data_IF_400606898203
#
_entry.id   IF_400606898203
#
_cell.length_a   1.000
_cell.length_b   1.000
_cell.length_c   1.000
_cell.angle_alpha   90.00
_cell.angle_beta   90.00
_cell.angle_gamma   90.00
#
_symmetry.space_group_name_H-M   'P 1'
#
loop_
_entity.id
_entity.type
_entity.pdbx_description
1 polymer ?
#
# COMPACT_ATOMS: atom_id res chain seq x y z
N UNK A 1 -0.16 17.84 -6.01
CA UNK A 1 -1.17 17.24 -6.04
C UNK A 1 -1.29 15.73 -5.39
N UNK A 2 -2.19 15.18 -5.17
CA UNK A 2 -2.47 14.14 -3.56
C UNK A 2 -2.29 13.27 -4.21
N UNK A 3 -1.50 12.27 -3.02
CA UNK A 3 -1.43 10.83 -3.29
C UNK A 3 -2.43 9.82 -3.77
N UNK A 4 -2.21 9.09 -3.91
CA UNK A 4 -3.63 7.66 -4.20
C UNK A 4 -3.17 6.94 -3.41
N UNK A 5 -4.26 5.49 -3.23
CA UNK A 5 -4.29 4.04 -3.39
C UNK A 5 -4.53 3.50 -4.38
N UNK A 6 -4.15 3.19 -5.23
CA UNK A 6 -4.47 2.46 -6.16
C UNK A 6 -4.81 0.42 -6.60
N UNK A 7 -5.97 0.11 -6.53
CA UNK A 7 -6.30 -1.29 -5.96
C UNK A 7 -6.66 -1.64 -7.01
N UNK A 8 -6.06 -3.09 -7.25
CA UNK A 8 -5.76 -4.22 -8.89
C UNK A 8 -6.18 -5.43 -8.52
N UNK A 9 -7.02 -6.01 -9.72
CA UNK A 9 -7.25 -7.07 -9.14
C UNK A 9 -6.05 -8.24 -10.60
N UNK A 10 -5.13 -8.87 -9.81
CA UNK A 10 -4.56 -9.58 -10.51
C UNK A 10 -5.08 -10.73 -11.93
N UNK A 11 -4.28 -11.44 -12.61
CA UNK A 11 -4.55 -12.72 -13.61
C UNK A 11 -5.05 -13.34 -12.79
N UNK A 12 -4.06 -13.87 -11.59
CA UNK A 12 -4.98 -15.09 -10.74
C UNK A 12 -6.34 -14.45 -9.75
N UNK A 13 -6.87 -13.83 -9.99
CA UNK A 13 -7.99 -13.25 -8.74
C UNK A 13 -8.04 -12.41 -7.52
N UNK A 14 -6.13 -12.55 -7.56
CA UNK A 14 -5.81 -11.71 -6.55
C UNK A 14 -5.87 -10.17 -6.59
N UNK A 15 -6.26 -9.48 -5.30
CA UNK A 15 -6.23 -8.29 -4.80
C UNK A 15 -4.81 -7.33 -4.45
N UNK A 16 -4.24 -6.52 -4.68
CA UNK A 16 -3.42 -5.75 -4.30
C UNK A 16 -3.30 -4.26 -4.25
N UNK A 17 -2.81 -3.36 -3.74
CA UNK A 17 -2.68 -1.81 -3.52
C UNK A 17 -1.32 -1.85 -4.05
N UNK A 18 -1.76 0.10 -4.60
CA UNK A 18 0.31 0.57 -4.81
C UNK A 18 -0.58 2.06 -4.11
N UNK A 19 0.62 2.45 -3.55
CA UNK A 19 0.70 3.96 -2.52
C UNK A 19 1.08 4.77 -3.86
N UNK A 20 0.53 5.61 -4.54
CA UNK A 20 1.19 6.52 -5.80
C UNK A 20 1.42 7.60 -5.25
N UNK A 21 2.55 8.36 -5.32
CA UNK A 21 2.71 9.47 -4.82
C UNK A 21 2.13 11.03 -5.69
N UNK A 22 2.31 11.75 -4.89
CA UNK A 22 1.47 13.05 -6.06
C UNK A 22 2.33 13.18 -7.57
N UNK A 23 3.28 12.70 -7.85
CA UNK A 23 3.91 12.73 -9.30
C UNK A 23 3.98 11.64 -10.05
N UNK A 24 2.71 10.64 -9.26
CA UNK A 24 2.45 9.49 -10.18
C UNK A 24 3.64 8.26 -9.86
N UNK A 25 4.63 8.85 -8.86
CA UNK A 25 5.35 7.66 -8.50
C UNK A 25 4.76 6.42 -7.26
N UNK A 26 5.17 5.47 -7.78
CA UNK A 26 5.11 4.35 -7.09
C UNK A 26 5.57 4.20 -6.03
N UNK A 27 5.37 4.34 -4.61
CA UNK A 27 6.14 4.58 -3.19
C UNK A 27 6.11 3.23 -2.30
N UNK A 28 5.00 2.73 -2.43
CA UNK A 28 4.61 1.03 -1.91
C UNK A 28 3.92 0.60 -3.02
N UNK A 29 4.10 -1.50 -2.52
CA UNK A 29 2.64 -2.14 -3.41
C UNK A 29 2.72 -3.06 -2.52
N UNK A 30 1.37 -3.66 -2.20
CA UNK A 30 1.06 -4.51 -1.00
C UNK A 30 1.63 -5.72 -1.17
N UNK A 31 0.94 -6.48 -0.27
CA UNK A 31 1.01 -8.38 -0.72
C UNK A 31 -0.30 -8.55 -1.01
N UNK A 32 0.14 -9.61 -1.58
CA UNK A 32 -1.63 -10.00 -2.42
C UNK A 32 -2.79 -10.36 -1.10
N UNK A 33 -4.11 -10.25 -1.46
CA UNK A 33 -4.76 -10.17 -1.10
C UNK A 33 -6.49 -10.90 -1.19
N UNK A 34 -6.61 -11.99 -0.73
CA UNK A 34 -7.42 -13.04 -1.75
C UNK A 34 -8.80 -12.55 -1.72
N UNK A 35 -9.27 -11.24 -1.22
CA UNK A 35 -10.58 -10.68 -1.60
C UNK A 35 -10.41 -9.17 -1.75
N UNK A 36 -11.40 -8.32 -2.33
CA UNK A 36 -11.27 -6.86 -2.33
C UNK A 36 -11.60 -6.28 -0.44
N UNK A 37 -12.48 -7.00 0.09
CA UNK A 37 -12.61 -6.15 0.94
C UNK A 37 -11.62 -6.38 2.45
N UNK A 38 -10.62 -7.20 2.09
CA UNK A 38 -9.19 -7.47 2.57
C UNK A 38 -8.02 -6.54 2.10
N UNK A 39 -7.75 -6.27 0.98
CA UNK A 39 -7.11 -5.11 0.25
C UNK A 39 -7.31 -3.68 0.92
N UNK A 40 -8.60 -3.25 0.86
CA UNK A 40 -9.57 -2.56 1.16
C UNK A 40 -8.93 -2.31 2.89
N UNK A 41 -9.10 -3.03 3.32
CA UNK A 41 -9.08 -3.09 4.85
C UNK A 41 -7.42 -2.87 5.00
N UNK A 42 -6.29 -3.30 4.22
CA UNK A 42 -5.23 -3.33 4.37
C UNK A 42 -4.92 -1.68 3.98
N UNK A 43 -5.73 -1.05 3.45
CA UNK A 43 -5.36 0.43 2.98
C UNK A 43 -5.61 0.91 4.48
N UNK A 44 -7.00 0.63 4.87
CA UNK A 44 -6.92 1.40 6.04
C UNK A 44 -6.22 1.50 7.01
N UNK A 45 -5.62 -0.04 7.12
CA UNK A 45 -4.60 0.37 8.33
C UNK A 45 -3.38 1.03 8.27
N UNK A 46 -3.22 1.17 6.64
CA UNK A 46 -1.82 1.63 6.16
C UNK A 46 -2.07 3.30 6.44
N UNK A 47 -3.03 3.94 6.33
CA UNK A 47 -3.88 5.08 6.50
C UNK A 47 -3.58 5.57 7.81
N UNK A 48 -3.91 4.24 8.73
CA UNK A 48 -4.09 5.04 10.07
C UNK A 48 -2.57 5.13 11.13
N UNK A 49 -1.76 3.91 10.39
CA UNK A 49 -0.52 3.88 11.29
C UNK A 49 0.97 4.58 10.11
N UNK A 50 0.33 4.93 9.02
CA UNK A 50 1.63 5.18 8.45
C UNK A 50 2.38 6.35 9.43
N UNK A 51 1.46 7.23 9.51
CA UNK A 51 1.60 8.86 9.91
C UNK A 51 2.89 8.44 11.11
N UNK A 52 2.29 8.04 12.60
CA UNK A 52 2.51 8.07 13.79
C UNK A 52 4.21 6.81 13.25
N UNK A 53 4.09 5.67 12.54
CA UNK A 53 5.06 5.25 12.24
C UNK A 53 6.84 5.59 12.66
N UNK A 54 7.52 4.97 13.65
CA UNK A 54 8.92 5.57 12.95
C UNK A 54 9.43 4.72 11.97
N UNK A 55 10.85 5.15 11.78
CA UNK A 55 11.94 4.33 11.26
C UNK A 55 12.67 3.88 11.89
N UNK A 56 12.53 2.43 11.79
CA UNK A 56 13.96 1.34 12.46
C UNK A 56 14.63 1.08 11.34
N UNK A 57 15.73 1.81 11.36
CA UNK A 57 17.07 1.65 10.35
C UNK A 57 18.05 0.42 10.88
N UNK A 58 17.51 -0.53 9.89
CA UNK A 58 18.21 -2.18 10.13
C UNK A 58 19.32 -2.16 9.63
N UNK A 59 19.72 -1.24 8.58
CA UNK A 59 20.98 -1.30 8.05
C UNK A 59 22.33 -1.32 8.28
N UNK A 60 23.47 -1.62 7.35
CA UNK A 60 24.46 -1.86 8.50
C UNK A 60 25.55 -0.74 8.52
N UNK A 61 25.25 0.11 7.81
CA UNK A 61 25.71 1.05 7.26
C UNK A 61 25.72 2.50 8.21
#
# INVERSE_FOLDING_TARGET
MAAKFVVKKGSTGQFRFNLVAGNGEIIATSESYTTKAAALNGIESVKKNASDATVDDQTDS
#
